data_IF_224117944061
#
_entry.id   IF_224117944061
#
_cell.length_a   1.000
_cell.length_b   1.000
_cell.length_c   1.000
_cell.angle_alpha   90.00
_cell.angle_beta   90.00
_cell.angle_gamma   90.00
#
_symmetry.space_group_name_H-M   'P 1'
#
loop_
_entity.id
_entity.type
_entity.pdbx_description
1 polymer ?
#
# COMPACT_ATOMS: atom_id res chain seq x y z
N UNK A 1 9.57 10.00 -0.32
CA UNK A 1 10.04 11.35 0.83
C UNK A 1 11.10 11.73 1.53
N UNK A 2 10.73 10.58 2.44
CA UNK A 2 12.24 10.29 3.35
C UNK A 2 13.42 10.50 2.46
N UNK A 3 14.31 10.65 2.78
CA UNK A 3 15.71 10.83 2.52
C UNK A 3 16.35 10.45 3.75
N UNK A 4 17.51 9.83 3.40
CA UNK A 4 18.96 9.28 3.93
C UNK A 4 19.61 10.44 4.05
N UNK A 5 20.62 10.35 5.28
CA UNK A 5 21.49 11.12 5.16
C UNK A 5 22.87 10.59 4.17
N UNK A 6 23.42 11.51 3.16
CA UNK A 6 24.92 10.90 2.71
C UNK A 6 25.36 10.49 3.77
N UNK A 7 26.37 9.43 3.12
CA UNK A 7 27.73 8.82 4.12
C UNK A 7 28.73 7.96 2.96
N UNK A 8 30.09 8.24 3.50
CA UNK A 8 30.89 8.13 2.42
C UNK A 8 31.68 6.85 3.57
N UNK A 9 32.17 5.49 2.48
CA UNK A 9 32.96 4.94 2.96
C UNK A 9 34.75 4.92 2.95
N UNK A 10 35.74 4.84 3.78
CA UNK A 10 36.96 4.72 3.69
C UNK A 10 37.69 3.31 4.25
N UNK A 11 38.09 2.27 3.96
CA UNK A 11 38.42 1.09 4.00
C UNK A 11 37.11 0.68 5.46
N UNK A 12 37.72 0.88 6.61
CA UNK A 12 36.29 0.53 7.67
C UNK A 12 35.87 1.95 8.31
N UNK A 13 36.22 2.89 7.52
CA UNK A 13 35.84 4.35 8.30
C UNK A 13 34.38 4.60 7.88
N UNK A 14 33.45 5.02 8.05
CA UNK A 14 31.99 5.22 7.87
C UNK A 14 32.52 6.64 8.25
N UNK A 15 31.73 7.47 7.18
CA UNK A 15 31.42 8.89 7.80
C UNK A 15 29.76 9.67 7.50
N UNK A 16 28.92 9.90 8.36
CA UNK A 16 27.58 9.93 7.54
C UNK A 16 27.56 11.57 8.09
N UNK A 17 27.03 12.35 6.56
CA UNK A 17 27.16 13.90 6.63
C UNK A 17 26.04 14.23 7.23
N UNK A 18 25.86 15.17 7.52
CA UNK A 18 24.59 16.23 8.38
C UNK A 18 24.07 16.95 7.01
N UNK A 19 22.91 17.62 7.30
CA UNK A 19 21.97 17.93 5.95
C UNK A 19 22.72 19.51 5.32
N UNK A 20 23.37 19.85 6.27
CA UNK A 20 24.12 21.10 5.92
C UNK A 20 25.58 21.03 5.42
N UNK A 21 26.53 19.86 5.31
CA UNK A 21 27.25 19.25 4.49
C UNK A 21 26.91 18.87 2.98
N UNK A 22 26.06 18.08 3.33
CA UNK A 22 25.82 17.52 2.11
C UNK A 22 23.68 17.39 2.08
N UNK A 23 23.44 17.21 0.19
CA UNK A 23 22.15 16.52 0.22
C UNK A 23 21.58 15.46 0.63
N UNK A 24 20.54 14.96 1.34
CA UNK A 24 20.38 14.23 1.58
C UNK A 24 20.12 13.17 0.29
N UNK A 25 19.82 11.49 0.40
CA UNK A 25 19.98 10.64 -0.54
C UNK A 25 18.40 9.88 -0.60
N UNK A 26 17.67 9.72 -1.80
CA UNK A 26 16.72 9.19 -1.89
C UNK A 26 16.68 7.63 -1.43
N UNK A 27 15.75 6.63 -0.87
CA UNK A 27 15.74 5.11 -0.95
C UNK A 27 15.65 4.70 -2.61
N UNK A 28 16.73 3.64 -2.72
CA UNK A 28 15.77 2.60 -3.85
C UNK A 28 14.39 1.88 -3.50
N UNK A 29 13.87 2.41 -4.53
CA UNK A 29 12.08 1.02 -4.42
C UNK A 29 11.89 0.77 -4.97
N UNK A 30 11.88 -0.10 -4.99
CA UNK A 30 11.64 -1.41 -6.38
C UNK A 30 10.61 -1.34 -6.59
N UNK A 31 9.58 -1.50 -6.09
CA UNK A 31 8.15 -1.47 -6.36
C UNK A 31 7.09 -0.85 -5.25
N UNK A 32 5.85 -0.44 -5.35
CA UNK A 32 5.27 0.24 -4.41
C UNK A 32 4.15 -0.64 -4.28
N UNK A 33 4.12 -1.69 -3.15
CA UNK A 33 2.70 -2.21 -3.36
C UNK A 33 1.62 -1.92 -2.23
N UNK A 34 0.54 -1.83 -2.51
CA UNK A 34 -0.73 -1.44 -1.59
C UNK A 34 -1.58 -2.67 -1.26
N UNK A 35 -2.12 -2.31 -0.20
CA UNK A 35 -3.54 -2.81 0.12
C UNK A 35 -4.58 -2.68 0.18
N UNK A 36 -5.50 -3.61 -0.38
CA UNK A 36 -7.00 -3.58 0.07
C UNK A 36 -7.61 -4.01 0.69
N UNK A 37 -8.21 -3.82 1.24
CA UNK A 37 -9.15 -4.91 1.86
C UNK A 37 -10.50 -4.90 1.92
N UNK A 38 -11.31 -6.29 1.97
CA UNK A 38 -12.71 -6.68 1.89
C UNK A 38 -13.16 -6.96 2.85
N UNK A 39 -14.21 -6.49 3.35
CA UNK A 39 -15.16 -7.02 4.36
C UNK A 39 -16.06 -8.04 4.14
N UNK A 40 -16.40 -9.41 4.39
CA UNK A 40 -18.06 -10.02 4.06
C UNK A 40 -18.97 -10.07 4.66
N UNK A 41 -20.21 -9.81 4.73
CA UNK A 41 -21.38 -10.47 5.22
C UNK A 41 -22.77 -11.02 4.48
N UNK A 42 -22.92 -11.59 5.21
CA UNK A 42 -24.18 -12.27 4.73
C UNK A 42 -24.17 -13.76 5.12
N UNK A 43 -23.39 -14.26 5.95
CA UNK A 43 -23.27 -15.57 6.25
C UNK A 43 -23.32 -16.80 5.42
N UNK A 44 -23.80 -18.05 6.01
CA UNK A 44 -24.29 -19.15 5.21
C UNK A 44 -25.85 -19.06 4.52
N UNK A 45 -26.60 -18.66 5.48
CA UNK A 45 -28.23 -18.53 5.00
C UNK A 45 -28.70 -17.20 3.92
N UNK A 46 -27.77 -16.25 3.94
CA UNK A 46 -27.89 -15.00 3.43
C UNK A 46 -27.26 -15.04 1.65
N UNK A 47 -27.88 -13.81 0.73
CA UNK A 47 -26.90 -12.82 -0.30
C UNK A 47 -25.65 -12.50 0.29
N UNK A 48 -24.12 -13.33 -0.08
CA UNK A 48 -22.84 -13.16 -0.12
C UNK A 48 -22.94 -11.03 -0.62
N UNK A 49 -22.20 -10.52 0.77
CA UNK A 49 -22.24 -9.16 0.60
C UNK A 49 -20.79 -8.81 0.55
N UNK A 50 -20.08 -8.19 -0.10
CA UNK A 50 -18.88 -7.95 -0.08
C UNK A 50 -18.54 -6.44 -0.14
N UNK A 51 -17.77 -5.67 0.97
CA UNK A 51 -17.60 -4.06 0.56
C UNK A 51 -15.76 -4.73 0.92
N UNK A 52 -15.87 -3.33 0.17
CA UNK A 52 -14.54 -2.68 -0.29
C UNK A 52 -13.95 -1.28 0.85
N UNK A 53 -13.07 -1.19 1.77
CA UNK A 53 -12.46 -0.46 2.59
C UNK A 53 -13.66 0.31 3.83
N UNK A 54 -14.13 -0.74 4.32
CA UNK A 54 -15.64 -0.73 5.66
C UNK A 54 -15.45 0.00 6.19
N UNK A 55 -16.21 0.58 6.65
CA UNK A 55 -16.22 2.44 7.97
C UNK A 55 -16.04 1.32 9.14
N UNK A 56 -15.54 2.24 10.38
CA UNK A 56 -15.80 1.39 11.95
C UNK A 56 -16.73 0.66 12.27
N UNK A 57 -17.97 0.80 11.61
CA UNK A 57 -19.82 0.60 12.09
C UNK A 57 -19.63 -0.53 11.11
N UNK A 58 -19.04 -0.50 10.17
CA UNK A 58 -19.31 -1.95 9.00
C UNK A 58 -18.98 -2.69 9.64
N UNK A 59 -17.10 -3.00 9.67
CA UNK A 59 -16.01 -3.66 10.06
C UNK A 59 -16.51 -4.08 11.50
N UNK A 60 -17.25 -3.43 12.81
CA UNK A 60 -17.66 -3.87 13.59
C UNK A 60 -19.21 -5.04 13.34
N UNK A 61 -19.58 -4.92 11.81
CA UNK A 61 -20.77 -5.72 11.86
C UNK A 61 -20.25 -7.00 10.80
N UNK A 62 -18.76 -6.53 10.40
CA UNK A 62 -18.41 -8.28 9.33
C UNK A 62 -18.44 -9.04 10.19
N UNK A 63 -18.67 -10.00 9.31
CA UNK A 63 -18.51 -11.74 9.51
C UNK A 63 -16.98 -12.16 9.00
N UNK A 64 -16.03 -11.52 8.48
CA UNK A 64 -15.16 -12.19 7.60
C UNK A 64 -14.19 -11.11 6.89
N UNK A 65 -12.66 -10.92 6.92
CA UNK A 65 -12.27 -10.05 6.14
C UNK A 65 -11.09 -10.87 5.29
N UNK A 66 -10.71 -9.85 4.35
CA UNK A 66 -9.39 -10.23 3.49
C UNK A 66 -8.71 -9.27 2.86
N UNK A 67 -7.59 -9.25 2.99
CA UNK A 67 -6.49 -8.00 2.42
C UNK A 67 -5.51 -8.65 2.02
N UNK A 68 -5.53 -7.75 0.01
CA UNK A 68 -5.04 -8.25 -0.82
C UNK A 68 -3.85 -6.92 -1.26
N UNK A 69 -2.66 -7.62 -1.11
CA UNK A 69 -1.58 -6.85 -1.34
C UNK A 69 -1.06 -6.91 -2.86
N UNK A 70 -0.70 -5.85 -3.96
CA UNK A 70 -0.44 -6.20 -4.86
C UNK A 70 0.14 -4.73 -5.10
N UNK A 71 1.45 -4.57 -6.18
CA UNK A 71 1.85 -3.91 -7.02
C UNK A 71 1.07 -3.50 -8.29
N UNK A 72 1.52 -2.10 -8.87
CA UNK A 72 0.70 -1.59 -9.82
C UNK A 72 0.37 -2.24 -10.90
N UNK A 73 1.80 -3.08 -11.14
CA UNK A 73 1.53 -4.38 -11.92
C UNK A 73 0.57 -5.48 -12.24
N UNK A 74 0.05 -5.49 -11.05
CA UNK A 74 -1.05 -6.77 -10.70
C UNK A 74 -0.63 -7.99 -10.16
N UNK A 75 0.61 -8.32 -9.95
CA UNK A 75 1.68 -9.05 -8.88
C UNK A 75 1.00 -9.09 -7.76
N UNK A 76 0.70 -10.20 -7.13
CA UNK A 76 -0.03 -10.30 -5.87
C UNK A 76 1.28 -10.50 -5.03
N UNK A 77 1.61 -9.47 -3.80
CA UNK A 77 2.44 -9.40 -2.63
C UNK A 77 1.89 -10.18 -1.96
N UNK A 78 0.80 -10.38 -1.23
CA UNK A 78 0.13 -11.32 0.02
C UNK A 78 -1.25 -11.63 0.03
N UNK A 79 -2.18 -12.11 0.14
CA UNK A 79 -3.26 -12.27 0.45
C UNK A 79 -3.39 -13.01 2.00
N UNK A 80 -3.95 -12.09 3.01
CA UNK A 80 -4.53 -12.70 3.66
C UNK A 80 -6.06 -12.56 4.53
N UNK A 81 -6.38 -13.91 4.71
CA UNK A 81 -8.08 -13.82 4.97
C UNK A 81 -7.92 -15.24 6.30
N UNK A 82 -7.81 -13.79 7.58
CA UNK A 82 -7.40 -14.68 8.55
C UNK A 82 -8.71 -15.06 9.50
N UNK A 83 -9.30 -16.30 9.49
CA UNK A 83 -10.11 -16.62 10.17
C UNK A 83 -12.02 -15.98 9.35
N UNK A 84 -12.87 -16.05 10.55
CA UNK A 84 -13.89 -15.75 9.83
C UNK A 84 -15.22 -16.27 9.27
N UNK A 85 -16.29 -16.21 8.21
CA UNK A 85 -16.79 -17.14 7.32
C UNK A 85 -16.09 -17.87 6.11
N UNK A 86 -16.50 -18.66 5.58
CA UNK A 86 -15.86 -19.16 4.22
C UNK A 86 -16.39 -18.10 3.38
N UNK A 87 -15.53 -18.54 2.26
CA UNK A 87 -15.42 -17.07 0.80
C UNK A 87 -15.17 -18.10 0.01
N UNK A 88 -16.19 -17.82 -0.89
CA UNK A 88 -15.86 -18.74 -1.98
C UNK A 88 -14.71 -17.93 -3.35
N UNK A 89 -13.94 -19.21 -3.47
CA UNK A 89 -12.99 -18.36 -4.23
C UNK A 89 -13.01 -17.75 -5.53
N UNK A 90 -14.06 -17.95 -6.07
CA UNK A 90 -14.41 -17.30 -7.18
C UNK A 90 -14.70 -15.22 -6.64
N UNK A 91 -15.02 -15.63 -5.98
CA UNK A 91 -15.53 -14.17 -5.09
C UNK A 91 -14.14 -13.67 -4.53
N UNK A 92 -12.98 -14.60 -3.85
CA UNK A 92 -11.93 -13.98 -3.95
C UNK A 92 -11.06 -13.38 -5.07
N UNK A 93 -10.94 -14.07 -5.96
CA UNK A 93 -10.69 -13.91 -7.25
C UNK A 93 -11.19 -12.51 -7.65
N UNK A 94 -12.10 -12.30 -7.62
CA UNK A 94 -13.24 -10.92 -8.08
C UNK A 94 -12.70 -9.73 -7.09
N UNK A 95 -12.21 -10.37 -5.81
CA UNK A 95 -11.57 -9.09 -5.59
C UNK A 95 -10.49 -8.32 -5.48
N UNK A 96 -9.64 -9.26 -6.05
CA UNK A 96 -8.00 -9.58 -6.49
C UNK A 96 -7.90 -9.01 -7.70
N UNK A 97 -8.97 -9.07 -8.42
CA UNK A 97 -9.50 -8.07 -9.77
C UNK A 97 -9.88 -6.62 -9.23
N UNK A 98 -10.68 -6.38 -8.58
CA UNK A 98 -11.09 -5.31 -7.91
C UNK A 98 -10.22 -4.31 -7.27
N UNK A 99 -9.05 -5.26 -6.42
CA UNK A 99 -7.79 -4.47 -5.68
C UNK A 99 -6.71 -4.09 -6.64
N UNK A 100 -6.91 -4.73 -7.46
CA UNK A 100 -5.82 -3.82 -9.09
C UNK A 100 -6.05 -2.99 -9.43
N UNK A 101 -7.72 -2.34 -9.56
CA UNK A 101 -8.10 -1.22 -10.62
C UNK A 101 -8.04 -0.27 -9.26
N UNK A 102 -7.91 -0.39 -7.89
CA UNK A 102 -7.96 0.45 -6.52
C UNK A 102 -5.90 0.66 -6.40
N UNK A 103 -5.42 -0.26 -6.35
CA UNK A 103 -3.77 -0.17 -6.35
C UNK A 103 -3.12 0.51 -7.25
N UNK A 104 -3.81 0.78 -8.79
CA UNK A 104 -3.65 1.28 -9.70
C UNK A 104 -3.59 2.85 -9.55
N UNK A 105 -5.07 3.14 -9.35
CA UNK A 105 -5.64 4.42 -8.88
C UNK A 105 -4.71 5.17 -7.56
N UNK A 106 -4.71 4.54 -6.18
CA UNK A 106 -3.88 4.67 -5.69
C UNK A 106 -2.42 4.85 -5.97
N UNK A 107 -1.79 4.07 -6.46
CA UNK A 107 -0.21 4.45 -7.20
C UNK A 107 -0.04 5.88 -8.30
N UNK A 108 -0.76 6.23 -8.96
CA UNK A 108 -1.26 7.47 -9.43
C UNK A 108 -1.46 8.81 -8.70
N UNK A 109 -2.24 8.30 -7.86
CA UNK A 109 -2.31 9.60 -6.62
C UNK A 109 -1.05 9.55 -6.01
N UNK A 110 -0.65 8.64 -5.14
CA UNK A 110 0.73 8.51 -4.57
C UNK A 110 2.14 9.42 -5.29
N UNK A 111 2.34 8.83 -6.55
CA UNK A 111 3.00 9.52 -7.59
C UNK A 111 2.88 10.73 -8.01
N UNK A 112 1.62 11.52 -7.90
CA UNK A 112 1.43 12.60 -8.39
C UNK A 112 1.71 13.66 -7.08
N UNK A 113 1.32 12.96 -5.92
CA UNK A 113 1.32 14.26 -4.67
C UNK A 113 3.06 13.87 -4.38
N UNK A 114 3.84 12.75 -4.72
CA UNK A 114 5.17 13.03 -4.16
C UNK A 114 5.86 14.51 -5.40
N UNK A 115 5.62 13.94 -7.06
CA UNK A 115 5.96 15.36 -7.28
C UNK A 115 5.35 16.65 -6.93
N UNK A 116 4.38 16.78 -6.59
CA UNK A 116 4.01 18.20 -5.94
C UNK A 116 4.62 18.62 -4.61
N UNK A 117 4.91 17.71 -3.69
CA UNK A 117 5.64 18.06 -2.90
C UNK A 117 7.05 18.41 -2.93
N UNK A 118 7.56 17.59 -4.08
CA UNK A 118 8.82 17.83 -4.61
C UNK A 118 9.14 18.87 -5.56
N UNK A 119 8.50 19.20 -5.98
CA UNK A 119 8.13 20.81 -6.57
C UNK A 119 8.31 21.87 -5.84
N UNK A 120 7.57 21.32 -5.00
CA UNK A 120 7.01 22.64 -3.16
C UNK A 120 8.36 22.84 -2.73
N UNK A 121 9.25 21.91 -2.34
CA UNK A 121 10.63 22.15 -1.87
C UNK A 121 12.08 22.43 -2.76
N UNK A 122 11.82 22.07 -4.46
CA UNK A 122 12.30 22.98 -5.52
C UNK A 122 12.66 24.26 -5.66
N UNK A 123 10.99 24.93 -5.36
CA UNK A 123 10.94 26.17 -5.89
C UNK A 123 11.63 27.48 -4.48
N UNK A 124 12.85 27.43 -4.86
CA UNK A 124 13.88 27.98 -4.03
C UNK A 124 13.33 29.01 -3.14
N UNK A 125 13.70 29.54 -1.68
CA UNK A 125 13.69 30.99 -1.40
C UNK A 125 14.93 31.38 -2.02
#
# INVERSE_FOLDING_TARGET
HFRKPDTSSQGERVTVYTLAEREPVPLSILHHPYCVTFSFYGGEDGEEVVLCDASLVEEQLREGAATVGLNRHGEVCQIAKLGGVPVDAVALLNCVQVALVKVREISVFVAKKLEEDARRRDKGV
#
